data_IF_490578265914
#
_entry.id   IF_490578265914
#
_cell.length_a   1.000
_cell.length_b   1.000
_cell.length_c   1.000
_cell.angle_alpha   90.00
_cell.angle_beta   90.00
_cell.angle_gamma   90.00
#
_symmetry.space_group_name_H-M   'P 1'
#
loop_
_entity.id
_entity.type
_entity.pdbx_description
1 polymer ?
#
# COMPACT_ATOMS: atom_id res chain seq x y z
N UNK A 1 16.65 63.74 16.80
CA UNK A 1 15.03 63.53 16.29
C UNK A 1 14.97 62.27 15.07
N UNK A 2 16.08 62.15 14.44
CA UNK A 2 16.61 60.93 13.09
C UNK A 2 16.05 59.75 13.48
N UNK A 3 17.06 59.27 15.14
CA UNK A 3 17.31 58.00 15.22
C UNK A 3 15.93 57.28 16.20
N UNK A 4 15.03 58.15 16.64
CA UNK A 4 13.41 57.58 17.16
C UNK A 4 12.71 56.83 15.90
N UNK A 5 12.95 57.94 14.63
CA UNK A 5 12.08 57.57 13.39
C UNK A 5 12.51 56.03 12.84
N UNK A 6 14.05 55.43 12.88
CA UNK A 6 14.43 54.27 12.09
C UNK A 6 14.23 53.22 13.24
N UNK A 7 13.84 53.24 14.59
CA UNK A 7 13.77 52.31 15.75
C UNK A 7 12.11 51.93 15.64
N UNK A 8 11.04 52.87 15.05
CA UNK A 8 10.15 52.78 15.02
C UNK A 8 9.33 52.20 13.63
N UNK A 9 10.20 52.42 12.83
CA UNK A 9 10.14 51.58 11.25
C UNK A 9 10.17 49.95 11.40
N UNK A 10 11.89 49.68 12.42
CA UNK A 10 11.99 47.83 12.74
C UNK A 10 11.36 47.82 13.11
N UNK A 11 10.57 48.60 14.49
CA UNK A 11 9.61 47.78 15.23
C UNK A 11 8.17 47.46 14.37
N UNK A 12 8.00 48.54 14.42
CA UNK A 12 6.44 48.61 13.16
C UNK A 12 6.81 46.98 12.07
N UNK A 13 7.65 47.21 11.17
CA UNK A 13 8.03 45.76 10.18
C UNK A 13 8.18 44.37 10.88
N UNK A 14 8.95 44.34 11.92
CA UNK A 14 8.53 43.13 13.10
C UNK A 14 7.25 42.97 13.56
N UNK A 15 6.66 44.10 13.97
CA UNK A 15 5.27 43.44 14.11
C UNK A 15 4.11 42.90 13.36
N UNK A 16 4.50 43.74 11.89
CA UNK A 16 4.05 43.29 10.92
C UNK A 16 4.52 41.85 10.24
N UNK A 17 5.49 41.95 10.40
CA UNK A 17 5.85 40.23 10.30
C UNK A 17 5.59 39.14 11.17
N UNK A 18 5.49 39.84 12.53
CA UNK A 18 4.77 38.76 13.34
C UNK A 18 3.12 38.72 13.43
N UNK A 19 2.67 39.65 12.58
CA UNK A 19 1.52 39.95 12.46
C UNK A 19 0.94 38.94 11.75
N UNK A 20 1.61 38.97 10.46
CA UNK A 20 1.48 37.94 9.43
C UNK A 20 2.30 36.28 9.48
N UNK A 21 3.28 36.02 10.48
CA UNK A 21 3.43 34.89 11.00
C UNK A 21 2.25 34.42 12.17
N UNK A 22 1.62 34.98 12.66
CA UNK A 22 0.54 34.72 13.61
C UNK A 22 -0.99 34.47 12.62
N UNK A 23 -0.91 35.36 11.57
CA UNK A 23 -1.97 34.68 10.88
C UNK A 23 -1.44 33.05 9.55
N UNK A 24 -0.18 33.00 9.58
CA UNK A 24 0.46 31.93 9.05
C UNK A 24 -0.08 30.42 10.14
N UNK A 25 -0.36 30.55 11.87
CA UNK A 25 -0.68 29.60 12.18
C UNK A 25 -1.72 28.37 12.07
N UNK A 26 -2.76 29.59 11.42
CA UNK A 26 -3.71 28.55 10.72
C UNK A 26 -3.54 27.57 9.50
N UNK A 27 -3.95 26.09 10.22
CA UNK A 27 -3.71 25.23 8.91
C UNK A 27 -4.49 25.43 7.58
N UNK A 28 -5.28 26.02 7.81
CA UNK A 28 -6.01 26.76 6.34
C UNK A 28 -4.96 27.53 5.56
N UNK A 29 -4.09 28.15 5.80
CA UNK A 29 -2.47 28.87 5.06
C UNK A 29 -2.14 28.01 4.78
N UNK A 30 -1.69 27.08 5.49
CA UNK A 30 -0.85 26.05 4.93
C UNK A 30 -1.51 25.28 4.08
N UNK A 31 -2.04 24.54 4.26
CA UNK A 31 -3.32 24.07 2.52
C UNK A 31 -3.45 25.24 1.71
N UNK A 32 -3.41 26.48 2.06
CA UNK A 32 -4.03 26.94 0.54
C UNK A 32 -2.29 27.21 0.22
N UNK A 33 -1.47 27.30 0.68
CA UNK A 33 0.04 27.23 0.13
C UNK A 33 0.09 26.06 -0.38
N UNK A 34 0.11 24.97 0.08
CA UNK A 34 0.54 24.17 -0.53
C UNK A 34 -0.23 23.72 -2.02
N UNK A 35 -1.45 24.38 -1.98
CA UNK A 35 -2.30 24.02 -3.19
C UNK A 35 -1.91 24.89 -4.26
N UNK A 36 -1.21 26.50 -3.49
CA UNK A 36 -0.42 27.23 -4.32
C UNK A 36 0.80 27.00 -5.12
N UNK A 37 1.50 26.02 -4.16
CA UNK A 37 3.04 25.37 -4.94
C UNK A 37 2.51 23.92 -5.22
N UNK A 38 1.53 23.72 -5.30
CA UNK A 38 1.64 22.07 -6.55
C UNK A 38 2.23 20.72 -6.02
N UNK A 39 1.73 20.56 -4.46
CA UNK A 39 2.37 19.84 -3.86
C UNK A 39 1.36 18.59 -3.81
N UNK A 40 2.06 17.69 -4.40
CA UNK A 40 1.34 16.38 -4.07
C UNK A 40 1.12 15.62 -3.01
N UNK A 41 0.13 14.93 -2.99
CA UNK A 41 0.17 14.06 -1.46
C UNK A 41 0.76 12.80 -1.73
N UNK A 42 1.08 12.39 -0.49
CA UNK A 42 1.75 10.82 -0.87
C UNK A 42 1.04 9.88 -1.33
N UNK A 43 1.50 9.08 -2.08
CA UNK A 43 0.65 7.66 -2.32
C UNK A 43 1.34 6.81 -2.00
N UNK A 44 0.73 6.09 -1.01
CA UNK A 44 1.25 4.82 -0.28
C UNK A 44 0.35 3.50 -0.89
N UNK A 45 1.39 2.43 -1.72
CA UNK A 45 0.62 1.53 -1.83
C UNK A 45 0.60 0.28 -1.16
N UNK A 46 -0.45 -0.17 -0.04
CA UNK A 46 -0.15 -1.28 0.85
C UNK A 46 -0.43 -2.51 0.36
N UNK A 47 0.00 -3.44 0.05
CA UNK A 47 -0.40 -5.35 0.38
C UNK A 47 0.06 -5.94 1.40
N UNK A 48 -0.70 -7.06 1.25
CA UNK A 48 -1.17 -7.62 2.59
C UNK A 48 -1.47 -9.04 1.77
N UNK A 49 -1.28 -10.13 2.80
CA UNK A 49 -2.18 -11.45 2.98
C UNK A 49 -2.13 -12.30 1.56
N UNK A 50 -1.12 -12.40 0.83
CA UNK A 50 -0.95 -12.79 -0.28
C UNK A 50 -1.19 -14.31 -0.78
N UNK A 51 -0.90 -14.88 0.39
CA UNK A 51 -0.82 -16.41 0.64
C UNK A 51 -1.04 -17.40 -0.86
N UNK A 52 0.05 -17.09 -1.43
CA UNK A 52 0.08 -17.57 -2.43
C UNK A 52 0.59 -19.38 -2.32
N UNK A 53 -0.67 -20.23 -3.06
CA UNK A 53 -0.69 -21.33 -3.21
C UNK A 53 -0.11 -21.88 -4.74
N UNK A 54 1.29 -22.47 -4.70
CA UNK A 54 1.57 -22.80 -5.72
C UNK A 54 1.22 -24.19 -6.19
N UNK A 55 0.60 -24.97 -5.64
CA UNK A 55 0.38 -26.25 -5.80
C UNK A 55 -1.63 -26.30 -5.68
N UNK A 56 -1.75 -24.92 -5.91
CA UNK A 56 -3.48 -24.94 -6.67
C UNK A 56 -4.11 -25.82 -7.79
N UNK A 57 -4.49 -26.09 -8.56
CA UNK A 57 -5.42 -26.83 -9.39
C UNK A 57 -6.66 -26.34 -9.52
N UNK A 58 -6.52 -25.81 -10.71
CA UNK A 58 -8.31 -25.97 -11.30
C UNK A 58 -8.81 -27.09 -11.02
N UNK A 59 -8.27 -28.23 -11.32
CA UNK A 59 -8.87 -29.48 -11.16
C UNK A 59 -8.81 -30.43 -9.55
N UNK A 60 -8.51 -29.03 -9.07
CA UNK A 60 -8.45 -29.96 -7.48
C UNK A 60 -9.80 -29.98 -6.65
N UNK A 61 -9.36 -30.04 -5.33
CA UNK A 61 -10.31 -30.51 -4.51
C UNK A 61 -10.87 -29.06 -3.47
N UNK A 62 -11.67 -27.72 -3.40
CA UNK A 62 -11.87 -27.22 -2.27
C UNK A 62 -11.54 -27.70 -0.97
N UNK A 63 -11.85 -28.89 -0.52
CA UNK A 63 -11.77 -29.22 0.70
C UNK A 63 -10.38 -29.58 1.08
N UNK A 64 -9.91 -29.67 0.60
CA UNK A 64 -8.05 -30.48 0.24
C UNK A 64 -7.27 -29.86 -0.24
N UNK A 65 -7.66 -28.43 0.18
CA UNK A 65 -6.46 -27.46 0.11
C UNK A 65 -6.32 -26.92 -1.35
N UNK A 66 -7.52 -27.04 -2.40
CA UNK A 66 -7.51 -27.19 -4.15
C UNK A 66 -6.48 -27.60 -4.35
N UNK A 67 -5.49 -28.54 -3.86
CA UNK A 67 -4.72 -29.35 -4.32
C UNK A 67 -5.25 -30.85 -5.72
N UNK A 68 -4.37 -31.24 -5.99
CA UNK A 68 -5.01 -32.16 -6.84
C UNK A 68 -5.15 -33.43 -6.11
N UNK A 69 -6.45 -33.62 -6.05
CA UNK A 69 -6.99 -34.85 -4.60
C UNK A 69 -6.37 -36.50 -5.52
N UNK A 70 -5.98 -37.41 -4.82
CA UNK A 70 -5.88 -38.62 -5.23
C UNK A 70 -7.04 -39.51 -5.75
N UNK A 71 -8.30 -38.97 -5.40
CA UNK A 71 -9.43 -39.48 -5.61
C UNK A 71 -10.72 -38.52 -5.65
N UNK A 72 -10.67 -37.89 -7.27
CA UNK A 72 -12.12 -38.04 -7.76
C UNK A 72 -12.92 -37.62 -7.72
N UNK A 73 -13.09 -36.16 -6.99
CA UNK A 73 -13.94 -34.98 -6.99
C UNK A 73 -13.39 -33.81 -7.35
N UNK A 74 -13.50 -33.62 -8.99
CA UNK A 74 -12.79 -32.80 -9.47
C UNK A 74 -13.41 -31.93 -9.68
N UNK A 75 -13.68 -30.54 -8.45
CA UNK A 75 -14.49 -29.68 -8.82
C UNK A 75 -13.82 -28.86 -9.78
N UNK A 76 -14.56 -27.81 -10.56
CA UNK A 76 -14.28 -26.86 -11.52
C UNK A 76 -13.28 -25.98 -11.01
N UNK A 77 -12.76 -25.97 -10.06
CA UNK A 77 -12.00 -24.35 -9.46
C UNK A 77 -12.23 -23.51 -10.93
N UNK A 78 -12.16 -22.17 -10.27
CA UNK A 78 -11.63 -20.96 -10.97
C UNK A 78 -10.44 -21.09 -11.19
N UNK A 79 -9.74 -20.16 -12.39
CA UNK A 79 -8.06 -19.90 -12.93
C UNK A 79 -7.88 -18.92 -11.80
N UNK A 80 -8.24 -17.87 -11.05
CA UNK A 80 -8.30 -17.24 -10.27
C UNK A 80 -8.40 -17.45 -8.91
N UNK A 81 -8.95 -18.43 -8.71
CA UNK A 81 -8.95 -19.02 -7.05
C UNK A 81 -10.51 -19.71 -6.76
N UNK A 82 -10.79 -19.96 -5.60
CA UNK A 82 -12.04 -20.11 -5.15
C UNK A 82 -11.69 -19.95 -3.49
N UNK A 83 -13.10 -19.41 -3.42
CA UNK A 83 -13.60 -18.97 -1.80
C UNK A 83 -12.85 -19.75 -0.55
N UNK A 84 -12.86 -20.81 -0.87
CA UNK A 84 -12.28 -22.19 0.11
C UNK A 84 -10.91 -22.09 -0.11
N UNK A 85 -10.38 -21.69 -1.24
CA UNK A 85 -8.46 -21.81 -1.30
C UNK A 85 -8.05 -20.77 -0.91
N UNK A 86 -6.55 -20.38 -0.73
CA UNK A 86 -5.40 -19.62 -0.57
C UNK A 86 -5.01 -19.17 -2.35
N UNK A 87 -4.65 -18.14 -2.71
CA UNK A 87 -4.69 -17.30 -3.81
C UNK A 87 -3.42 -17.79 -4.68
N UNK A 88 -4.11 -18.50 -5.91
CA UNK A 88 -3.36 -18.72 -7.32
C UNK A 88 -2.52 -17.94 -7.68
N UNK A 89 -1.29 -18.27 -8.10
CA UNK A 89 -0.55 -17.41 -8.95
C UNK A 89 -1.02 -16.38 -10.26
N UNK A 90 -1.98 -16.83 -11.15
CA UNK A 90 -2.97 -15.95 -11.71
C UNK A 90 -3.46 -14.76 -10.85
N UNK A 91 -4.03 -15.30 -9.52
CA UNK A 91 -4.28 -14.21 -8.92
C UNK A 91 -3.75 -13.09 -8.40
N UNK A 92 -2.69 -13.38 -7.44
CA UNK A 92 -1.49 -12.94 -7.20
C UNK A 92 -0.70 -11.81 -8.18
N UNK A 93 -0.20 -12.30 -9.68
CA UNK A 93 -0.10 -11.89 -10.40
C UNK A 93 -0.84 -10.48 -10.94
N UNK A 94 -2.07 -10.60 -11.07
CA UNK A 94 -3.10 -10.13 -11.68
C UNK A 94 -2.85 -8.83 -10.86
N UNK A 95 -3.11 -9.31 -9.42
CA UNK A 95 -3.46 -8.42 -8.42
C UNK A 95 -2.38 -7.62 -8.47
N UNK A 96 -0.77 -7.92 -8.48
CA UNK A 96 0.35 -6.74 -8.26
C UNK A 96 0.50 -6.57 -9.62
N UNK A 97 -0.49 -6.64 -10.84
CA UNK A 97 -0.21 -5.26 -12.28
C UNK A 97 -1.26 -4.50 -12.07
N UNK A 98 -2.46 -5.08 -11.40
CA UNK A 98 -3.51 -4.03 -11.54
C UNK A 98 -3.04 -3.04 -10.22
N UNK A 99 -2.30 -3.27 -9.58
CA UNK A 99 -1.65 -2.45 -8.54
C UNK A 99 -0.82 -1.30 -9.27
N UNK A 100 0.18 -1.92 -9.67
CA UNK A 100 0.82 -1.25 -11.01
C UNK A 100 0.44 -0.36 -11.78
N UNK A 101 -0.82 -0.82 -12.55
CA UNK A 101 -1.79 -0.47 -13.25
C UNK A 101 -2.22 0.89 -12.34
N UNK A 102 -2.90 0.93 -11.66
CA UNK A 102 -4.06 1.75 -10.45
C UNK A 102 -2.67 3.05 -10.14
N UNK A 103 -1.85 3.13 -9.38
CA UNK A 103 -0.80 3.62 -8.82
C UNK A 103 0.14 3.39 -9.43
N UNK A 104 0.94 3.53 -11.02
CA UNK A 104 2.24 3.05 -11.11
C UNK A 104 3.45 3.75 -10.70
N UNK A 105 3.51 4.84 -9.25
CA UNK A 105 4.69 5.19 -9.15
C UNK A 105 3.98 5.84 -7.37
N UNK A 106 3.99 4.94 -6.86
CA UNK A 106 4.09 5.08 -5.44
C UNK A 106 5.25 5.48 -4.23
N UNK A 107 4.98 6.30 -3.75
CA UNK A 107 6.08 6.83 -2.94
C UNK A 107 6.53 6.54 -1.82
N UNK A 108 5.85 5.20 -1.84
CA UNK A 108 5.79 4.09 -0.79
C UNK A 108 5.18 3.30 -0.95
N UNK A 109 6.29 1.66 -0.67
CA UNK A 109 5.51 0.56 -0.70
C UNK A 109 5.37 -0.21 0.68
N UNK A 110 3.90 -0.40 1.40
CA UNK A 110 4.17 -1.27 2.80
C UNK A 110 3.99 -3.05 2.18
N UNK A 111 4.40 -3.82 2.41
CA UNK A 111 4.17 -5.00 2.23
C UNK A 111 4.37 -5.57 3.81
N UNK A 112 2.75 -6.25 4.83
CA UNK A 112 2.67 -6.78 5.79
C UNK A 112 3.24 -8.25 6.12
N UNK A 113 3.60 -8.90 4.96
CA UNK A 113 3.84 -10.24 5.02
C UNK A 113 2.54 -11.48 4.43
N UNK A 114 2.93 -12.50 5.47
CA UNK A 114 1.80 -13.81 5.07
C UNK A 114 1.32 -14.03 3.50
N UNK A 115 3.05 -14.59 3.28
CA UNK A 115 2.79 -15.28 1.78
C UNK A 115 2.72 -16.11 0.99
N UNK A 116 2.63 -17.37 2.66
CA UNK A 116 2.37 -18.28 2.05
C UNK A 116 1.06 -19.27 2.26
N UNK A 117 0.80 -20.35 1.62
CA UNK A 117 -0.53 -20.64 1.87
C UNK A 117 -0.52 -21.46 3.12
N UNK A 118 -1.95 -21.40 3.90
CA UNK A 118 -2.17 -22.44 4.69
C UNK A 118 -2.21 -23.68 4.44
N UNK A 119 -1.23 -24.73 5.39
CA UNK A 119 -0.99 -26.05 4.86
C UNK A 119 -0.79 -26.89 5.95
N UNK A 120 -1.46 -27.70 6.09
CA UNK A 120 -1.20 -28.77 7.16
C UNK A 120 0.54 -29.05 7.66
N UNK A 121 1.56 -29.08 7.24
CA UNK A 121 2.67 -29.52 7.07
C UNK A 121 3.78 -28.54 6.66
N UNK A 122 3.92 -26.95 7.42
CA UNK A 122 4.71 -26.35 7.56
C UNK A 122 6.22 -26.77 7.50
N UNK A 123 6.82 -26.27 6.96
CA UNK A 123 8.56 -26.83 6.69
C UNK A 123 8.80 -25.03 7.28
N UNK A 124 9.34 -25.24 8.31
CA UNK A 124 10.79 -24.38 8.44
C UNK A 124 11.51 -24.03 7.76
N UNK A 125 12.07 -25.10 6.52
CA UNK A 125 12.58 -24.97 5.95
C UNK A 125 12.32 -24.35 4.37
N UNK A 126 11.18 -24.03 4.14
CA UNK A 126 10.45 -23.53 3.37
C UNK A 126 10.81 -22.18 3.11
N UNK A 127 11.88 -21.98 2.38
CA UNK A 127 12.45 -20.93 1.74
C UNK A 127 12.32 -20.58 0.36
N UNK A 128 11.68 -21.76 0.05
CA UNK A 128 11.21 -22.23 -1.79
C UNK A 128 10.44 -22.51 -1.77
N UNK A 129 9.04 -22.32 -0.63
CA UNK A 129 7.70 -22.42 -1.02
C UNK A 129 6.94 -21.77 -2.42
N UNK A 130 7.78 -20.77 -2.55
CA UNK A 130 7.21 -20.43 -3.55
C UNK A 130 7.36 -20.34 -5.48
N UNK A 131 8.50 -20.86 -5.50
CA UNK A 131 9.26 -21.50 -6.31
C UNK A 131 9.48 -22.90 -6.74
N UNK A 132 8.68 -23.65 -7.58
CA UNK A 132 8.94 -25.20 -8.21
C UNK A 132 8.21 -24.53 -9.27
#
# INVERSE_FOLDING_TARGET
MLICCCTQITQKLLLIFHLLLREFQDGSMILLLSLLLGVDAIKILQLADFHLDVDYSVTGDAKHMCHNASSGAAGKLGKYGDYMCDAPEPLVVFALREAKRLVPDPDLVIWTGDNIPHIDNYDWNCEYCCVN
#
